data_IF_375900619823
#
_entry.id   IF_375900619823
#
_cell.length_a   1.000
_cell.length_b   1.000
_cell.length_c   1.000
_cell.angle_alpha   90.00
_cell.angle_beta   90.00
_cell.angle_gamma   90.00
#
_symmetry.space_group_name_H-M   'P 1'
#
loop_
_entity.id
_entity.type
_entity.pdbx_description
1 polymer ?
#
# COMPACT_ATOMS: atom_id res chain seq x y z
N UNK A 1 -3.10 -13.76 -17.40
CA UNK A 1 -1.36 -13.75 -17.22
C UNK A 1 -1.48 -12.51 -16.12
N UNK A 2 -1.12 -11.43 -16.37
CA UNK A 2 -0.29 -10.31 -15.29
C UNK A 2 -1.20 -10.94 -13.33
N UNK A 3 -2.78 -10.36 -13.61
CA UNK A 3 -3.13 -10.26 -12.50
C UNK A 3 -2.85 -12.30 -12.03
N UNK A 4 -2.86 -12.99 -12.72
CA UNK A 4 -2.27 -14.30 -12.27
C UNK A 4 -0.94 -14.48 -11.10
N UNK A 5 -0.07 -13.90 -12.24
CA UNK A 5 1.73 -13.63 -11.86
C UNK A 5 1.40 -12.94 -10.36
N UNK A 6 0.63 -11.61 -10.09
CA UNK A 6 0.34 -11.33 -9.10
C UNK A 6 0.24 -12.01 -8.08
N UNK A 7 -0.93 -12.97 -8.23
CA UNK A 7 -1.28 -14.10 -7.23
C UNK A 7 -0.45 -14.79 -6.80
N UNK A 8 0.42 -15.20 -7.69
CA UNK A 8 1.47 -16.30 -6.89
C UNK A 8 2.30 -15.48 -6.55
N UNK A 9 2.99 -14.42 -6.76
CA UNK A 9 4.14 -13.38 -6.24
C UNK A 9 3.65 -13.09 -4.90
N UNK A 10 2.40 -12.97 -4.33
CA UNK A 10 1.85 -12.72 -3.18
C UNK A 10 1.64 -13.62 -2.15
N UNK A 11 1.67 -15.22 -2.90
CA UNK A 11 1.83 -16.85 -2.48
C UNK A 11 3.40 -16.95 -2.27
N UNK A 12 4.21 -16.08 -2.19
CA UNK A 12 5.67 -15.86 -1.76
C UNK A 12 6.10 -16.90 -3.51
N UNK A 13 6.28 -17.10 -4.44
CA UNK A 13 6.66 -17.74 -5.43
C UNK A 13 7.42 -16.99 -6.54
N UNK A 14 8.55 -17.20 -6.64
CA UNK A 14 9.27 -16.28 -7.57
C UNK A 14 8.88 -16.82 -8.73
N UNK A 15 9.29 -15.35 -9.42
CA UNK A 15 8.42 -16.14 -10.95
C UNK A 15 9.63 -15.28 -12.63
N UNK A 16 10.69 -15.78 -11.99
CA UNK A 16 11.81 -15.13 -12.72
C UNK A 16 11.41 -15.41 -14.52
N UNK A 17 10.53 -17.15 -14.04
CA UNK A 17 10.61 -17.03 -15.78
C UNK A 17 9.60 -16.64 -16.53
N UNK A 18 8.25 -15.86 -15.77
CA UNK A 18 7.48 -15.50 -15.91
C UNK A 18 7.79 -13.92 -16.43
N UNK A 19 9.14 -13.24 -15.86
CA UNK A 19 9.13 -11.88 -16.26
C UNK A 19 9.89 -11.94 -17.51
N UNK A 20 10.82 -12.61 -17.85
CA UNK A 20 10.89 -13.03 -19.33
C UNK A 20 10.00 -12.84 -20.13
N UNK A 21 8.92 -13.45 -20.04
CA UNK A 21 7.43 -13.91 -21.07
C UNK A 21 6.85 -12.51 -20.74
N UNK A 22 6.75 -12.17 -19.85
CA UNK A 22 6.21 -10.39 -19.94
C UNK A 22 7.27 -8.94 -20.73
N UNK A 23 8.75 -9.74 -20.78
CA UNK A 23 9.32 -8.41 -21.64
C UNK A 23 9.58 -9.12 -23.33
N UNK A 24 9.16 -10.50 -23.08
CA UNK A 24 8.60 -11.05 -24.95
C UNK A 24 7.46 -9.89 -24.84
N UNK A 25 6.39 -9.99 -24.04
CA UNK A 25 5.05 -9.37 -24.76
C UNK A 25 4.95 -8.18 -24.67
N UNK A 26 6.25 -7.40 -23.99
CA UNK A 26 6.00 -5.71 -23.78
C UNK A 26 6.70 -5.56 -25.27
N UNK A 27 7.53 -5.92 -25.88
CA UNK A 27 8.13 -6.20 -27.09
C UNK A 27 7.47 -6.54 -28.22
N UNK A 28 6.05 -7.20 -28.29
CA UNK A 28 5.25 -7.36 -29.17
C UNK A 28 3.63 -6.44 -28.81
N UNK A 29 3.66 -5.94 -27.58
CA UNK A 29 2.11 -5.58 -27.39
C UNK A 29 2.31 -3.96 -26.64
N UNK A 30 1.63 -2.73 -26.47
CA UNK A 30 1.91 -1.57 -25.95
C UNK A 30 0.83 -1.56 -24.65
N UNK A 31 1.35 -1.22 -23.48
CA UNK A 31 0.07 -0.49 -22.68
C UNK A 31 -0.76 0.47 -22.73
N UNK A 32 -0.10 1.36 -23.30
CA UNK A 32 -1.05 2.56 -23.66
C UNK A 32 -0.37 3.48 -24.86
N UNK A 33 -1.75 3.73 -25.66
CA UNK A 33 -1.31 4.22 -26.97
C UNK A 33 -1.02 6.12 -26.66
N UNK A 34 -0.91 6.14 -25.76
CA UNK A 34 -0.42 7.97 -25.10
C UNK A 34 0.83 8.25 -25.92
N UNK A 35 1.99 7.39 -25.52
CA UNK A 35 2.95 7.58 -25.98
C UNK A 35 2.91 7.12 -27.65
N UNK A 36 2.30 6.80 -28.27
CA UNK A 36 2.32 6.39 -29.99
C UNK A 36 0.82 7.55 -30.50
N UNK A 37 0.62 8.93 -30.28
CA UNK A 37 -0.28 9.94 -30.80
C UNK A 37 -1.83 9.41 -30.68
N UNK A 38 -1.81 8.73 -29.72
CA UNK A 38 -3.05 8.21 -29.33
C UNK A 38 -3.70 7.07 -30.26
N UNK A 39 -3.13 6.73 -31.09
CA UNK A 39 -3.04 6.17 -32.19
C UNK A 39 -3.42 4.07 -31.65
N UNK A 40 -4.62 3.66 -31.89
CA UNK A 40 -4.92 2.00 -31.45
C UNK A 40 -3.89 1.48 -32.21
N UNK A 41 -3.73 0.43 -31.29
CA UNK A 41 -3.08 -0.48 -31.63
C UNK A 41 -3.66 -1.73 -32.81
N UNK A 42 -3.34 -1.95 -33.91
CA UNK A 42 -3.55 -2.51 -34.98
C UNK A 42 -2.25 -3.73 -35.27
N UNK A 43 -3.22 -5.14 -34.99
CA UNK A 43 -2.57 -5.96 -35.21
C UNK A 43 -2.61 -6.81 -36.78
N UNK A 44 -1.35 -6.92 -37.75
CA UNK A 44 -1.41 -7.91 -38.80
C UNK A 44 -2.07 -9.53 -38.01
N UNK A 45 -2.06 -10.13 -38.99
CA UNK A 45 -2.44 -11.67 -38.31
C UNK A 45 -1.23 -12.39 -37.93
N UNK A 46 -0.06 -12.09 -38.49
CA UNK A 46 1.10 -12.61 -38.37
C UNK A 46 1.45 -12.01 -36.89
N UNK A 47 1.58 -10.31 -36.69
CA UNK A 47 2.25 -9.54 -35.61
C UNK A 47 0.88 -10.45 -34.03
N UNK A 48 -0.52 -11.01 -34.69
CA UNK A 48 -1.17 -11.20 -33.43
C UNK A 48 -1.30 -12.89 -33.50
N UNK A 49 -0.61 -13.54 -34.03
CA UNK A 49 0.11 -14.95 -33.74
C UNK A 49 0.82 -14.95 -33.15
N UNK A 50 2.12 -13.82 -33.27
CA UNK A 50 3.34 -13.63 -32.38
C UNK A 50 3.16 -13.31 -31.26
N UNK A 51 2.30 -12.66 -30.72
CA UNK A 51 1.45 -12.20 -29.84
C UNK A 51 0.80 -13.18 -29.07
N UNK A 52 -0.31 -14.09 -29.78
CA UNK A 52 -0.99 -15.48 -28.77
C UNK A 52 0.03 -16.10 -28.51
N UNK A 53 0.96 -16.33 -29.34
CA UNK A 53 2.27 -17.72 -28.90
C UNK A 53 2.77 -17.39 -27.48
N UNK A 54 3.19 -15.98 -27.14
CA UNK A 54 4.07 -15.19 -26.03
C UNK A 54 2.94 -15.54 -24.88
N UNK A 55 1.37 -15.30 -24.95
CA UNK A 55 0.47 -15.45 -24.21
C UNK A 55 0.63 -16.95 -23.75
N UNK A 56 0.32 -17.95 -24.78
CA UNK A 56 0.89 -18.97 -24.45
C UNK A 56 1.79 -19.61 -23.61
N UNK A 57 2.82 -19.38 -24.19
CA UNK A 57 3.78 -19.56 -23.05
C UNK A 57 3.54 -18.91 -21.79
N UNK A 58 3.26 -17.75 -21.56
CA UNK A 58 3.37 -17.52 -20.29
C UNK A 58 2.21 -17.84 -19.32
N UNK A 59 1.00 -18.26 -20.29
CA UNK A 59 -0.09 -19.34 -19.33
C UNK A 59 0.71 -20.97 -18.90
N UNK A 60 1.79 -21.50 -19.93
CA UNK A 60 2.14 -22.55 -19.86
C UNK A 60 3.40 -22.23 -18.51
N UNK A 61 4.28 -21.19 -18.41
CA UNK A 61 4.54 -20.50 -17.20
C UNK A 61 4.10 -20.81 -15.86
N UNK A 62 3.11 -20.02 -16.21
CA UNK A 62 2.13 -19.86 -14.31
C UNK A 62 1.15 -21.01 -14.44
N UNK A 63 1.40 -22.26 -15.45
CA UNK A 63 0.58 -23.58 -15.03
C UNK A 63 1.61 -24.13 -14.38
N UNK A 64 2.79 -24.24 -14.43
CA UNK A 64 3.92 -24.63 -13.74
C UNK A 64 4.28 -24.00 -12.40
N UNK A 65 4.24 -22.68 -12.41
CA UNK A 65 3.93 -22.11 -10.51
C UNK A 65 3.07 -22.18 -9.88
N UNK A 66 1.81 -22.82 -10.50
CA UNK A 66 1.03 -22.93 -9.59
C UNK A 66 0.89 -24.13 -9.44
N UNK A 67 1.36 -25.34 -9.94
CA UNK A 67 1.29 -26.84 -9.46
C UNK A 67 2.95 -26.74 -8.35
N UNK A 68 3.39 -25.97 -8.56
CA UNK A 68 4.14 -25.43 -7.34
C UNK A 68 3.57 -24.72 -5.72
N UNK A 69 2.67 -23.87 -6.49
CA UNK A 69 2.32 -22.79 -5.25
C UNK A 69 1.06 -24.29 -4.30
N UNK A 70 0.66 -25.32 -5.18
CA UNK A 70 -0.40 -26.21 -4.66
C UNK A 70 0.14 -27.23 -3.96
N UNK A 71 1.23 -27.73 -4.20
CA UNK A 71 2.13 -28.87 -3.61
C UNK A 71 3.20 -28.55 -2.78
N UNK A 72 3.94 -26.85 -2.91
CA UNK A 72 4.99 -26.66 -1.82
C UNK A 72 4.18 -26.11 -0.58
N UNK A 73 5.00 -26.70 0.55
CA UNK A 73 5.10 -26.21 1.92
C UNK A 73 5.41 -24.97 1.71
N UNK A 74 5.20 -23.74 1.81
CA UNK A 74 5.90 -22.21 1.90
C UNK A 74 6.99 -22.46 2.74
N UNK A 75 8.36 -22.77 1.88
CA UNK A 75 9.37 -22.40 2.06
C UNK A 75 10.14 -21.34 2.93
N UNK A 76 9.40 -20.10 2.82
CA UNK A 76 9.55 -18.93 3.39
C UNK A 76 8.96 -18.84 4.68
N UNK A 77 7.81 -19.48 5.20
CA UNK A 77 6.96 -19.45 6.57
C UNK A 77 7.04 -20.95 6.68
N UNK A 78 7.40 -21.22 8.53
CA UNK A 78 6.36 -22.02 8.84
C UNK A 78 4.96 -21.80 9.02
N UNK A 79 4.18 -22.63 8.54
CA UNK A 79 2.87 -22.12 9.58
C UNK A 79 2.33 -22.97 10.51
N UNK A 80 2.54 -22.59 11.58
CA UNK A 80 2.20 -23.35 12.65
C UNK A 80 0.46 -23.71 12.50
N UNK A 81 0.12 -24.82 12.74
CA UNK A 81 -1.36 -25.19 11.97
C UNK A 81 -2.00 -25.14 13.25
N UNK A 82 -1.09 -25.22 14.93
CA UNK A 82 -1.90 -24.81 16.00
C UNK A 82 -2.63 -23.65 15.59
N UNK A 83 -3.71 -23.96 16.27
CA UNK A 83 -4.68 -22.75 16.49
C UNK A 83 -3.85 -21.91 17.45
N UNK A 84 -3.73 -20.49 17.53
CA UNK A 84 -3.52 -19.55 18.33
C UNK A 84 -4.65 -19.21 19.55
N UNK A 85 -3.72 -19.84 20.39
CA UNK A 85 -4.75 -19.65 21.85
C UNK A 85 -4.88 -18.37 21.95
N UNK A 86 -5.86 -17.60 22.01
CA UNK A 86 -6.16 -16.09 21.93
C UNK A 86 -6.19 -15.95 23.51
N UNK A 87 -5.87 -16.57 24.34
CA UNK A 87 -5.55 -16.06 26.03
C UNK A 87 -3.99 -16.08 26.16
N UNK A 88 -3.08 -15.92 24.99
CA UNK A 88 -1.84 -15.63 25.22
C UNK A 88 -1.48 -14.98 24.51
N UNK A 89 -2.29 -14.58 23.76
CA UNK A 89 -1.84 -13.54 21.93
C UNK A 89 -1.74 -12.18 23.14
N UNK A 90 -0.37 -11.72 22.66
CA UNK A 90 -0.40 -10.24 23.27
C UNK A 90 -0.82 -9.32 21.58
N UNK A 91 -1.31 -7.87 21.79
CA UNK A 91 -2.44 -7.54 21.07
C UNK A 91 -0.96 -7.06 20.25
N UNK A 92 -1.52 -7.22 18.74
CA UNK A 92 0.29 -6.47 18.21
C UNK A 92 -0.26 -4.86 18.08
N UNK A 93 0.54 -4.09 18.13
CA UNK A 93 -0.17 -2.84 18.04
C UNK A 93 -0.06 -2.08 16.51
N UNK A 94 -0.70 -1.42 15.54
CA UNK A 94 -0.94 -1.48 14.34
C UNK A 94 -0.35 -0.42 14.09
N UNK A 95 0.74 -0.31 14.33
CA UNK A 95 1.61 0.95 13.96
C UNK A 95 2.27 0.90 12.58
N UNK A 96 1.79 -0.13 11.86
CA UNK A 96 2.50 0.20 10.28
C UNK A 96 1.24 -1.14 9.11
N UNK A 97 0.76 -0.57 8.07
CA UNK A 97 0.36 -1.77 7.20
C UNK A 97 0.08 -2.75 7.47
N UNK A 98 -0.95 -3.82 7.53
CA UNK A 98 -1.40 -5.01 8.08
C UNK A 98 -0.68 -5.16 9.75
N UNK A 99 -0.32 -4.20 10.25
CA UNK A 99 0.18 -4.46 11.61
C UNK A 99 1.40 -5.12 12.29
N UNK A 100 1.94 -6.21 11.58
CA UNK A 100 2.84 -6.59 11.50
C UNK A 100 4.20 -6.88 10.31
N UNK A 101 5.89 -6.98 10.48
CA UNK A 101 6.56 -7.34 9.43
C UNK A 101 6.45 -8.11 8.41
N UNK A 102 5.71 -8.94 8.82
CA UNK A 102 4.83 -9.80 7.66
C UNK A 102 3.55 -9.95 6.98
N UNK A 103 3.58 -8.40 7.53
CA UNK A 103 2.14 -7.78 6.33
C UNK A 103 1.21 -9.20 6.69
N UNK A 104 0.54 -9.84 7.31
CA UNK A 104 -0.69 -10.90 7.98
C UNK A 104 -1.66 -9.93 8.05
N UNK A 105 -1.90 -8.68 8.72
CA UNK A 105 -3.33 -8.37 8.88
C UNK A 105 -3.90 -8.85 10.48
N UNK A 106 -2.64 -9.62 11.20
CA UNK A 106 -3.26 -10.30 12.11
C UNK A 106 -3.07 -9.62 13.43
N UNK A 107 -3.81 -8.98 14.21
CA UNK A 107 -3.39 -8.34 15.35
C UNK A 107 -3.76 -8.86 16.74
N UNK A 108 -3.91 -10.29 17.14
CA UNK A 108 -3.92 -10.87 18.24
C UNK A 108 -5.08 -10.75 18.98
N UNK A 109 -6.23 -9.61 18.47
CA UNK A 109 -7.28 -9.30 19.39
C UNK A 109 -8.41 -10.18 18.98
N UNK A 110 -9.24 -10.66 19.83
CA UNK A 110 -10.60 -11.04 19.54
C UNK A 110 -11.47 -10.59 18.89
N UNK A 111 -11.21 -9.13 18.52
CA UNK A 111 -12.56 -8.55 17.69
C UNK A 111 -13.79 -7.83 18.41
N UNK A 112 -14.44 -7.41 17.42
CA UNK A 112 -15.94 -6.70 18.11
C UNK A 112 -16.30 -8.13 17.29
N UNK A 113 -17.55 -8.73 18.54
CA UNK A 113 -18.44 -9.67 18.15
C UNK A 113 -19.82 -9.07 17.50
N UNK A 114 -19.79 -7.96 17.34
CA UNK A 114 -20.93 -7.01 16.59
C UNK A 114 -20.06 -5.85 16.12
N UNK A 115 -20.36 -5.85 14.75
CA UNK A 115 -20.46 -4.26 14.04
C UNK A 115 -21.16 -3.08 14.12
N UNK A 116 -20.69 -2.28 15.05
CA UNK A 116 -21.32 -1.07 15.40
C UNK A 116 -20.41 -0.02 15.00
N UNK A 117 -20.58 1.06 14.67
CA UNK A 117 -19.88 2.51 13.94
C UNK A 117 -19.73 2.89 15.38
N UNK A 118 -18.33 3.12 16.23
CA UNK A 118 -17.97 3.78 17.18
C UNK A 118 -17.55 5.13 16.81
N UNK A 119 -16.98 5.67 15.09
CA UNK A 119 -16.82 7.76 15.03
C UNK A 119 -16.69 7.15 13.76
N UNK A 120 -16.75 8.61 13.47
CA UNK A 120 -15.87 8.38 11.54
C UNK A 120 -15.67 10.00 11.52
N UNK A 121 -14.31 10.04 11.20
CA UNK A 121 -13.79 11.07 10.86
C UNK A 121 -13.52 11.82 9.33
N UNK A 122 -14.26 12.70 8.78
CA UNK A 122 -14.00 13.32 7.31
C UNK A 122 -12.77 13.65 6.86
N UNK A 123 -12.43 12.76 6.11
CA UNK A 123 -10.51 12.50 5.65
C UNK A 123 -11.09 13.04 3.66
N UNK A 124 -10.41 13.89 3.19
CA UNK A 124 -10.20 14.88 2.28
C UNK A 124 -10.35 12.92 1.06
N UNK A 125 -9.96 13.08 -0.28
CA UNK A 125 -9.24 12.13 -1.41
C UNK A 125 -8.40 11.56 -0.67
N UNK A 126 -8.03 10.63 0.32
CA UNK A 126 -6.65 10.07 0.99
C UNK A 126 -7.28 8.56 0.06
N UNK A 127 -6.91 8.68 -1.09
CA UNK A 127 -7.56 7.32 -1.94
C UNK A 127 -7.01 5.76 -1.74
N UNK A 128 -5.50 5.72 -1.12
CA UNK A 128 -5.01 4.60 -0.64
C UNK A 128 -4.57 4.63 0.91
N UNK A 129 -4.25 5.50 1.35
CA UNK A 129 -3.37 5.35 2.70
C UNK A 129 -4.28 4.53 4.10
N UNK A 130 -4.11 3.89 4.98
CA UNK A 130 -4.67 2.99 5.69
C UNK A 130 -4.10 3.69 6.95
N UNK A 131 -4.52 3.73 8.48
CA UNK A 131 -4.66 4.43 9.60
C UNK A 131 -3.22 3.68 10.10
N UNK A 132 -2.95 3.83 11.22
CA UNK A 132 -1.71 3.55 12.27
C UNK A 132 -2.13 3.76 13.54
N UNK A 133 -2.09 3.29 14.48
CA UNK A 133 -2.59 3.02 15.81
C UNK A 133 -1.35 2.89 16.99
N UNK A 134 -1.52 3.54 17.48
CA UNK A 134 -0.11 3.50 18.76
C UNK A 134 -1.07 3.58 20.30
N UNK A 135 -1.15 2.71 21.08
CA UNK A 135 -1.77 3.06 22.35
C UNK A 135 -3.32 3.67 21.56
N UNK A 136 -3.87 5.12 22.80
CA UNK A 136 -4.82 5.63 22.35
C UNK A 136 -4.93 6.50 20.79
N UNK A 137 -4.32 6.17 20.22
CA UNK A 137 -3.68 7.13 19.10
C UNK A 137 -3.90 6.95 17.52
N UNK A 138 -4.50 7.33 17.26
CA UNK A 138 -4.75 7.30 15.47
C UNK A 138 -4.35 8.33 14.56
N UNK A 139 -3.11 7.84 13.82
CA UNK A 139 -2.40 8.34 12.97
C UNK A 139 -3.03 8.10 11.38
N UNK A 140 -3.82 9.40 10.85
CA UNK A 140 -4.30 9.08 9.62
C UNK A 140 -3.41 10.44 8.46
N UNK A 141 -3.03 9.78 7.39
CA UNK A 141 -2.28 10.85 6.31
C UNK A 141 -3.89 11.63 5.84
N UNK A 142 -3.96 13.16 5.66
CA UNK A 142 -4.78 14.00 4.34
C UNK A 142 -4.08 14.05 3.52
N UNK A 143 -4.82 14.21 1.87
CA UNK A 143 -4.43 14.80 0.94
C UNK A 143 -4.21 16.15 1.05
N UNK A 144 -5.00 16.76 2.06
CA UNK A 144 -5.33 17.94 1.72
C UNK A 144 -4.53 19.11 1.81
N UNK A 145 -4.65 19.91 1.17
CA UNK A 145 -3.61 21.20 0.91
C UNK A 145 -3.13 22.04 2.26
N UNK A 146 -3.89 21.57 3.42
CA UNK A 146 -3.36 22.69 4.82
C UNK A 146 -2.79 21.82 5.31
N UNK A 147 -3.19 20.20 5.66
CA UNK A 147 -3.29 19.71 6.27
C UNK A 147 -2.35 18.17 5.57
N UNK A 148 -1.25 17.51 6.50
CA UNK A 148 -0.94 15.95 5.50
C UNK A 148 -0.92 15.18 6.61
N UNK A 149 -1.94 15.58 7.51
CA UNK A 149 -1.57 14.00 8.97
C UNK A 149 -2.61 14.86 10.08
N UNK A 150 -3.20 13.86 10.49
CA UNK A 150 -4.21 14.16 11.49
C UNK A 150 -3.37 12.94 12.58
N UNK A 151 -3.37 13.20 14.18
CA UNK A 151 -3.67 12.40 15.57
C UNK A 151 -5.01 12.75 16.13
N UNK A 152 -5.50 11.40 15.70
CA UNK A 152 -6.91 11.53 16.84
C UNK A 152 -6.79 10.74 18.11
N UNK A 153 -7.76 10.88 18.87
CA UNK A 153 -8.10 9.96 20.40
C UNK A 153 -8.85 9.08 19.55
N UNK A 154 -8.59 7.71 20.24
CA UNK A 154 -8.65 6.41 19.26
C UNK A 154 -10.20 5.96 19.90
N UNK A 155 -10.64 6.82 21.19
CA UNK A 155 -11.96 6.52 21.51
C UNK A 155 -13.05 7.29 20.85
N UNK A 156 -12.99 8.92 20.87
CA UNK A 156 -13.76 9.59 20.43
C UNK A 156 -13.73 10.31 18.50
N UNK A 157 -12.24 10.13 18.17
CA UNK A 157 -11.95 10.66 16.66
C UNK A 157 -11.52 11.99 16.80
N UNK A 158 -11.65 12.56 18.06
CA UNK A 158 -11.19 13.89 17.79
C UNK A 158 -9.82 14.25 17.38
N UNK A 159 -9.22 15.43 17.17
CA UNK A 159 -8.11 15.93 16.98
C UNK A 159 -7.35 16.22 17.93
N UNK A 160 -6.44 15.42 18.48
CA UNK A 160 -5.45 15.61 19.51
C UNK A 160 -4.60 17.01 18.58
N UNK A 161 -4.02 16.63 17.76
CA UNK A 161 -3.29 17.19 16.79
C UNK A 161 -3.11 17.21 15.03
N UNK A 162 -2.46 18.68 14.32
CA UNK A 162 -2.56 17.99 13.06
C UNK A 162 -1.03 18.72 12.86
N UNK A 163 -0.75 18.34 11.49
CA UNK A 163 0.68 19.07 11.01
C UNK A 163 -0.47 20.17 9.89
N UNK A 164 0.49 21.14 9.83
CA UNK A 164 0.08 22.26 8.76
C UNK A 164 1.43 21.97 7.82
N UNK A 165 0.52 22.45 5.99
CA UNK A 165 1.47 22.64 5.32
C UNK A 165 1.05 23.77 4.19
N UNK A 166 1.96 24.36 3.96
CA UNK A 166 1.71 26.02 2.75
C UNK A 166 2.30 25.33 1.89
N UNK A 167 1.39 25.05 0.96
CA UNK A 167 1.69 25.06 -0.63
C UNK A 167 1.33 26.46 -1.30
N UNK A 168 2.24 25.97 -2.67
CA UNK A 168 1.94 26.89 -3.87
C UNK A 168 1.13 26.42 -4.77
N UNK A 169 -0.19 26.96 -4.72
CA UNK A 169 -1.33 26.72 -5.83
C UNK A 169 -0.65 27.26 -7.26
N UNK A 170 0.18 25.87 -8.06
CA UNK A 170 0.31 26.60 -9.47
C UNK A 170 -1.08 25.94 -10.62
N UNK A 171 -1.92 26.74 -10.76
CA UNK A 171 -3.15 26.61 -11.63
C UNK A 171 -3.98 25.71 -10.74
N UNK A 172 -4.93 25.10 -11.84
CA UNK A 172 -5.86 24.57 -11.57
C UNK A 172 -5.62 22.93 -10.80
N UNK A 173 -4.31 22.55 -10.98
CA UNK A 173 -4.13 21.30 -10.64
C UNK A 173 -3.78 21.04 -9.23
N UNK A 174 -4.50 20.92 -8.53
CA UNK A 174 -4.34 19.82 -7.38
C UNK A 174 -3.83 19.02 -7.17
N UNK A 175 -3.32 18.23 -8.08
CA UNK A 175 -2.26 17.36 -8.17
C UNK A 175 -0.70 17.14 -7.84
N UNK A 176 -0.30 18.80 -8.17
CA UNK A 176 0.95 18.95 -8.15
C UNK A 176 1.84 19.45 -6.86
N UNK A 177 0.19 19.97 -6.13
CA UNK A 177 0.40 20.18 -4.71
C UNK A 177 1.10 19.17 -3.73
N UNK A 178 2.33 18.78 -2.98
CA UNK A 178 2.33 17.91 -2.19
C UNK A 178 1.41 17.08 -1.56
N UNK A 179 0.94 15.85 -1.15
CA UNK A 179 0.22 15.81 -0.70
C UNK A 179 0.79 14.00 -0.07
N UNK A 180 0.10 13.65 1.18
CA UNK A 180 0.50 12.34 1.52
C UNK A 180 -0.90 11.21 1.64
N UNK A 181 -0.72 10.51 0.52
CA UNK A 181 -1.79 9.38 0.49
C UNK A 181 -1.02 7.75 1.25
N UNK A 182 0.40 7.90 1.18
CA UNK A 182 1.02 6.69 2.17
C UNK A 182 0.54 6.30 3.66
N UNK A 183 0.30 5.13 3.89
CA UNK A 183 0.07 4.74 4.80
C UNK A 183 1.35 5.52 5.72
N UNK A 184 1.01 5.47 7.32
CA UNK A 184 1.60 6.05 8.28
C UNK A 184 2.64 4.57 8.46
N UNK A 185 4.18 4.98 9.00
CA UNK A 185 4.35 3.99 10.23
C UNK A 185 5.06 4.99 10.61
N UNK A 186 4.51 4.28 12.21
CA UNK A 186 4.58 5.06 13.61
C UNK A 186 5.86 4.10 14.23
N UNK A 187 7.21 4.68 14.33
CA UNK A 187 8.09 4.34 14.85
C UNK A 187 8.39 4.96 16.28
N UNK A 188 9.22 4.42 17.15
CA UNK A 188 9.23 4.70 18.53
C UNK A 188 9.21 6.56 18.99
N UNK A 189 9.91 7.52 18.12
CA UNK A 189 9.81 8.65 18.02
C UNK A 189 9.58 9.41 17.01
N UNK A 190 8.87 8.89 16.06
CA UNK A 190 8.82 9.52 14.79
C UNK A 190 7.75 8.59 14.02
N UNK A 191 6.86 9.40 13.64
CA UNK A 191 6.11 9.04 12.47
C UNK A 191 6.21 9.40 11.17
N UNK A 192 6.35 8.09 10.10
CA UNK A 192 6.82 8.50 9.12
C UNK A 192 5.96 8.29 8.11
N UNK A 193 6.22 9.08 6.99
CA UNK A 193 5.52 9.05 5.98
C UNK A 193 6.03 9.14 4.65
N UNK A 194 5.00 8.76 3.10
CA UNK A 194 6.23 9.17 1.89
C UNK A 194 4.95 10.19 1.72
N UNK A 195 5.69 11.58 1.18
CA UNK A 195 4.83 12.10 0.33
C UNK A 195 4.88 11.99 -1.19
N UNK A 196 3.37 11.57 -2.05
CA UNK A 196 3.12 11.87 -3.17
C UNK A 196 3.34 12.81 -4.13
N UNK A 197 4.29 13.26 -5.16
CA UNK A 197 4.24 13.92 -5.71
C UNK A 197 6.07 14.08 -6.03
N UNK A 198 6.37 13.57 -5.17
CA UNK A 198 8.20 13.53 -5.48
C UNK A 198 8.50 12.34 -6.81
N UNK A 199 8.34 12.85 -7.92
CA UNK A 199 8.63 12.64 -8.97
C UNK A 199 10.46 12.81 -9.17
N UNK A 200 11.16 13.28 -8.24
CA UNK A 200 12.37 13.79 -8.43
C UNK A 200 13.03 14.61 -9.21
N UNK A 201 13.81 15.70 -8.97
CA UNK A 201 14.85 16.68 -9.53
C UNK A 201 13.92 18.02 -9.25
N UNK A 202 14.61 18.42 -8.28
CA UNK A 202 14.26 20.23 -7.95
C UNK A 202 13.06 20.74 -7.26
N UNK A 203 12.34 20.86 -6.17
CA UNK A 203 11.13 21.32 -5.77
C UNK A 203 11.30 21.35 -4.29
N UNK A 204 10.23 22.30 -3.36
CA UNK A 204 9.93 21.78 -2.10
C UNK A 204 9.14 20.13 -1.42
N UNK A 205 9.16 19.44 -2.50
CA UNK A 205 8.56 18.07 -1.78
C UNK A 205 9.87 17.13 -1.55
N UNK A 206 9.54 16.54 -0.05
CA UNK A 206 10.49 15.35 0.51
C UNK A 206 9.97 14.11 0.56
N UNK A 207 11.03 13.22 0.17
CA UNK A 207 10.71 12.08 -0.67
C UNK A 207 10.53 11.66 1.07
N UNK A 208 11.22 11.82 1.83
CA UNK A 208 10.39 11.04 3.16
C UNK A 208 10.03 12.44 4.08
N UNK A 209 9.00 12.35 4.68
CA UNK A 209 8.74 12.78 6.19
C UNK A 209 9.02 12.37 7.32
N UNK A 210 9.31 12.91 8.25
CA UNK A 210 9.13 12.37 9.35
C UNK A 210 8.39 13.68 10.64
N UNK A 211 7.59 12.86 11.86
CA UNK A 211 7.28 13.86 12.88
C UNK A 211 7.86 13.77 13.83
N UNK A 212 8.73 13.79 14.96
CA UNK A 212 8.74 13.85 15.84
C UNK A 212 7.56 13.76 16.51
N UNK A 213 7.54 12.70 18.09
CA UNK A 213 6.53 12.91 18.65
C UNK A 213 7.44 14.20 19.75
N UNK A 214 6.61 14.89 19.88
CA UNK A 214 7.07 15.53 20.91
C UNK A 214 6.56 15.21 22.46
N UNK A 215 7.23 14.97 23.36
CA UNK A 215 6.51 14.41 24.76
C UNK A 215 5.39 15.59 25.10
N UNK A 216 3.95 15.59 24.35
CA UNK A 216 3.26 16.64 25.00
C UNK A 216 2.99 15.84 26.38
N UNK A 217 3.77 16.27 27.40
CA UNK A 217 3.33 16.59 28.50
C UNK A 217 2.02 17.42 28.70
N UNK A 218 0.90 16.30 29.28
CA UNK A 218 -0.13 16.94 29.76
C UNK A 218 0.26 17.91 30.67
N UNK A 219 0.39 19.02 31.37
CA UNK A 219 0.55 20.09 32.09
C UNK A 219 -0.62 19.99 32.38
N UNK A 220 -0.98 19.09 33.65
CA UNK A 220 -2.38 18.86 34.35
C UNK A 220 -2.37 20.32 35.73
N UNK A 221 -3.29 21.55 35.16
CA UNK A 221 -3.66 21.80 36.71
C UNK A 221 -4.84 22.26 36.37
#
# INVERSE_FOLDING_TARGET
MKLWAVTLQQLGVRLDDYVAVDNRLNSVTRWNNLWNDNKPQVFSDEEMDTACKVIDDGYAVLENYQKVANNGKSLAFKSDAKPIDPTTQEEIPWTSYKGNEGLTGYTGANGPTKGEKAWTFPIGLAWESKPAIEGDRVYISSPGVRTTMYCLDINTGDVIWNTKQEIEIMGDQLYHAPNNQSSPVVLKDHIMFRELGARAIEGQQKMLFWWTKKQVRLSGK
#
